data_IF_235138424685
#
_entry.id   IF_235138424685
#
_cell.length_a   1.000
_cell.length_b   1.000
_cell.length_c   1.000
_cell.angle_alpha   90.00
_cell.angle_beta   90.00
_cell.angle_gamma   90.00
#
_symmetry.space_group_name_H-M   'P 1'
#
loop_
_entity.id
_entity.type
_entity.pdbx_description
1 polymer ?
#
# COMPACT_ATOMS: atom_id res chain seq x y z
N UNK A 1 5.87 -9.56 20.63
CA UNK A 1 6.78 -8.26 21.28
C UNK A 1 6.78 -7.44 20.16
N UNK A 2 6.59 -5.45 20.48
CA UNK A 2 6.49 -5.16 19.41
C UNK A 2 8.09 -4.65 18.99
N UNK A 3 9.40 -4.61 19.92
CA UNK A 3 10.54 -4.42 19.20
C UNK A 3 11.00 -5.48 18.30
N UNK A 4 10.94 -6.77 18.48
CA UNK A 4 11.35 -7.74 17.07
C UNK A 4 10.38 -7.38 16.68
N UNK A 5 9.01 -7.03 16.04
CA UNK A 5 8.28 -6.91 15.01
C UNK A 5 8.76 -5.33 14.16
N UNK A 6 9.45 -4.23 14.99
CA UNK A 6 9.97 -3.42 14.39
C UNK A 6 10.92 -4.19 13.37
N UNK A 7 11.73 -4.95 13.82
CA UNK A 7 12.77 -5.34 12.80
C UNK A 7 12.20 -6.60 11.38
N UNK A 8 11.46 -6.85 11.77
CA UNK A 8 10.04 -7.76 10.72
C UNK A 8 9.32 -7.03 9.69
N UNK A 9 9.55 -5.48 10.44
CA UNK A 9 8.53 -4.53 9.06
C UNK A 9 9.49 -4.20 8.26
N UNK A 10 11.01 -4.33 8.55
CA UNK A 10 11.71 -3.90 7.06
C UNK A 10 12.02 -4.93 6.54
N UNK A 11 12.14 -6.69 7.61
CA UNK A 11 12.28 -7.84 6.37
C UNK A 11 11.18 -8.36 5.81
N UNK A 12 9.91 -8.01 5.90
CA UNK A 12 8.78 -8.11 4.99
C UNK A 12 8.37 -7.43 4.08
N UNK A 13 9.67 -6.45 3.94
CA UNK A 13 9.51 -5.82 2.82
C UNK A 13 8.60 -4.51 2.78
N UNK A 14 7.94 -4.37 4.06
CA UNK A 14 6.45 -3.71 4.00
C UNK A 14 7.17 -2.43 4.25
N UNK A 15 8.30 -1.71 4.90
CA UNK A 15 9.33 -0.65 4.66
C UNK A 15 9.13 -0.14 3.31
N UNK A 16 9.54 -0.81 2.08
CA UNK A 16 9.67 -0.52 1.18
C UNK A 16 8.60 0.48 0.24
N UNK A 17 7.05 0.01 1.14
CA UNK A 17 5.84 0.64 0.25
C UNK A 17 5.27 1.97 1.50
N UNK A 18 5.31 1.22 2.63
CA UNK A 18 4.77 1.94 3.90
C UNK A 18 5.90 2.95 4.66
N UNK A 19 5.64 4.00 5.30
CA UNK A 19 5.85 4.89 5.98
C UNK A 19 5.93 4.86 7.62
N UNK A 20 6.98 5.07 8.58
CA UNK A 20 6.25 4.84 9.92
C UNK A 20 7.87 6.31 10.17
N UNK A 21 7.22 7.32 10.73
CA UNK A 21 7.46 8.60 11.18
C UNK A 21 8.13 9.12 9.87
N UNK A 22 9.19 9.00 9.37
CA UNK A 22 10.31 10.02 8.36
C UNK A 22 10.90 8.89 6.92
N UNK A 23 10.79 7.48 7.72
CA UNK A 23 11.20 6.57 7.25
C UNK A 23 10.38 5.52 6.22
N UNK A 24 10.38 5.25 5.61
CA UNK A 24 9.79 3.51 4.54
C UNK A 24 9.63 4.39 3.38
N UNK A 25 8.29 3.68 2.46
CA UNK A 25 8.24 4.72 1.05
C UNK A 25 6.54 5.05 1.46
N UNK A 26 5.85 5.78 -0.09
CA UNK A 26 5.04 6.16 0.24
C UNK A 26 4.25 5.78 -0.75
N UNK A 27 4.45 4.62 -1.44
CA UNK A 27 3.38 4.00 -2.13
C UNK A 27 1.74 3.61 -1.86
N UNK A 28 2.38 3.01 -0.19
CA UNK A 28 0.85 2.16 0.75
C UNK A 28 1.02 3.26 2.11
N UNK A 29 -0.27 3.57 2.84
CA UNK A 29 -1.26 4.17 3.65
C UNK A 29 0.32 4.50 4.69
N UNK A 30 0.31 5.67 5.59
CA UNK A 30 1.15 5.81 6.26
C UNK A 30 0.82 5.13 7.86
N UNK A 31 1.81 4.84 7.79
CA UNK A 31 1.88 3.84 9.79
C UNK A 31 2.08 3.86 10.91
N UNK A 32 2.30 5.46 11.02
CA UNK A 32 2.88 6.18 12.08
C UNK A 32 1.78 5.88 13.39
N UNK A 33 0.82 5.86 12.54
CA UNK A 33 0.08 5.69 13.86
C UNK A 33 -1.36 4.98 14.28
N UNK A 34 -1.40 3.96 13.18
CA UNK A 34 -2.34 3.04 12.72
C UNK A 34 -2.68 1.78 14.03
N UNK A 35 -2.19 1.92 15.05
CA UNK A 35 -2.54 0.96 16.17
C UNK A 35 -3.49 1.93 16.55
N UNK A 36 -3.99 3.56 16.40
CA UNK A 36 -4.77 3.80 16.73
C UNK A 36 -5.44 4.27 16.39
N UNK A 37 -5.57 4.13 14.92
CA UNK A 37 -7.39 4.11 14.07
C UNK A 37 -7.23 2.42 14.00
N UNK A 38 -7.09 1.14 13.56
CA UNK A 38 -6.95 0.38 13.17
C UNK A 38 -7.04 -0.79 14.61
N UNK A 39 -8.06 -1.71 14.59
CA UNK A 39 -8.09 -2.99 15.06
C UNK A 39 -7.54 -3.74 15.62
N UNK A 40 -6.27 -4.65 15.68
CA UNK A 40 -5.48 -5.90 15.41
C UNK A 40 -5.90 -7.29 14.36
N UNK A 41 -7.47 -7.00 14.68
CA UNK A 41 -8.26 -7.78 13.60
C UNK A 41 -7.96 -7.31 12.23
N UNK A 42 -8.26 -5.57 11.61
CA UNK A 42 -8.16 -5.16 10.59
C UNK A 42 -6.43 -4.72 9.89
N UNK A 43 -5.92 -4.93 11.02
CA UNK A 43 -4.42 -4.88 10.57
C UNK A 43 -3.92 -6.53 9.99
N UNK A 44 -4.61 -7.40 11.12
CA UNK A 44 -4.56 -8.61 10.07
C UNK A 44 -4.88 -9.01 9.46
N UNK A 45 -6.62 -8.68 9.13
CA UNK A 45 -7.45 -8.77 7.51
C UNK A 45 -6.29 -7.94 6.09
N UNK A 46 -6.28 -7.16 6.61
CA UNK A 46 -5.42 -6.52 5.89
C UNK A 46 -4.08 -7.08 5.26
N UNK A 47 -3.43 -7.25 6.17
CA UNK A 47 -1.61 -8.50 5.55
C UNK A 47 -2.31 -9.38 4.87
N UNK A 48 -3.31 -10.00 5.70
CA UNK A 48 -3.64 -11.40 4.90
C UNK A 48 -4.24 -11.31 3.38
N UNK A 49 -5.00 -10.38 3.74
CA UNK A 49 -6.36 -10.24 2.63
C UNK A 49 -6.31 -9.14 1.70
N UNK A 50 -4.90 -8.52 1.54
CA UNK A 50 -4.80 -6.83 0.88
C UNK A 50 -6.14 -6.28 0.02
N UNK A 51 -6.20 -7.42 -0.34
CA UNK A 51 -7.59 -7.07 -2.12
C UNK A 51 -9.13 -7.07 -0.87
N UNK A 52 -9.31 -7.21 0.06
CA UNK A 52 -10.36 -7.98 0.63
C UNK A 52 -11.46 -6.07 1.01
N UNK A 53 -10.31 -5.03 0.92
CA UNK A 53 -10.68 -3.77 1.18
C UNK A 53 -9.50 -2.63 0.92
N UNK A 54 -9.78 -1.37 0.64
CA UNK A 54 -8.83 -0.30 0.49
C UNK A 54 -8.91 0.66 1.04
N UNK A 55 -7.90 1.20 1.76
CA UNK A 55 -7.48 1.92 2.57
C UNK A 55 -7.97 3.30 1.60
N UNK A 56 -8.97 4.38 1.95
CA UNK A 56 -9.07 5.84 1.22
C UNK A 56 -8.10 6.34 0.97
N UNK A 57 -7.83 6.89 -0.99
CA UNK A 57 -7.03 7.33 -1.26
C UNK A 57 -6.16 6.40 -2.10
N UNK A 58 -5.67 4.76 -1.46
CA UNK A 58 -5.51 3.82 -1.93
C UNK A 58 -5.61 2.91 -2.91
N UNK A 59 -7.05 3.33 -3.54
CA UNK A 59 -7.95 2.37 -3.94
C UNK A 59 -7.31 2.25 -5.49
N UNK A 60 -6.66 0.88 -5.77
CA UNK A 60 -6.14 0.30 -7.29
C UNK A 60 -6.84 0.42 -8.20
N UNK A 61 -6.08 1.70 -9.42
CA UNK A 61 -6.39 1.60 -10.18
C UNK A 61 -5.59 0.73 -11.74
N UNK A 62 -5.68 0.12 -12.32
CA UNK A 62 -5.26 0.67 -13.93
C UNK A 62 -5.62 1.96 -15.00
N UNK A 63 -4.81 2.55 -15.19
CA UNK A 63 -4.68 3.37 -16.80
C UNK A 63 -4.11 2.69 -17.82
N UNK A 64 -4.90 2.58 -18.88
CA UNK A 64 -4.47 2.57 -20.03
C UNK A 64 -4.49 3.58 -21.07
N UNK A 65 -2.85 4.05 -21.62
CA UNK A 65 -2.68 4.83 -22.44
C UNK A 65 -2.97 4.48 -24.07
N UNK A 66 -2.74 5.53 -24.58
CA UNK A 66 -2.91 5.44 -25.95
C UNK A 66 -1.60 5.05 -26.70
N UNK A 67 -0.55 4.95 -26.48
CA UNK A 67 0.69 4.43 -27.00
C UNK A 67 0.58 2.88 -26.44
N UNK A 68 -0.47 2.23 -26.04
CA UNK A 68 -0.40 0.93 -25.55
C UNK A 68 0.28 0.50 -24.22
N UNK A 69 0.68 1.62 -22.95
CA UNK A 69 1.40 1.55 -22.06
C UNK A 69 0.34 1.11 -21.10
N UNK A 70 0.27 0.53 -20.06
CA UNK A 70 -0.83 0.52 -18.63
C UNK A 70 0.35 0.87 -17.48
N UNK A 71 -0.40 2.03 -17.08
CA UNK A 71 -0.15 2.45 -15.91
C UNK A 71 -1.21 1.57 -14.27
N UNK A 72 -0.19 0.62 -13.38
CA UNK A 72 -0.69 0.40 -12.05
C UNK A 72 -0.62 1.12 -10.82
N UNK A 73 -1.43 1.53 -10.06
CA UNK A 73 -1.31 1.80 -8.89
C UNK A 73 -2.47 3.05 -8.53
N UNK A 74 -2.19 3.78 -7.42
CA UNK A 74 -3.02 4.21 -6.31
C UNK A 74 -2.99 5.93 -6.96
N UNK A 75 -4.26 6.91 -7.26
CA UNK A 75 -5.01 7.70 -7.31
C UNK A 75 -4.38 8.94 -6.58
N UNK A 76 -3.10 9.87 -6.82
CA UNK A 76 -2.46 10.53 -6.44
C UNK A 76 -3.72 12.01 -6.25
N UNK A 77 -3.44 12.23 -7.15
CA UNK A 77 -4.44 13.15 -7.74
C UNK A 77 -5.07 13.14 -9.06
N UNK A 78 -6.59 13.48 -9.60
CA UNK A 78 -7.17 13.66 -10.60
C UNK A 78 -8.04 14.96 -10.81
N UNK A 79 -7.83 15.44 -12.36
CA UNK A 79 -8.44 16.77 -12.56
C UNK A 79 -8.40 17.06 -13.95
N UNK A 80 -8.35 18.38 -14.36
CA UNK A 80 -8.74 18.69 -15.83
C UNK A 80 -7.63 18.69 -16.19
N UNK A 81 -6.12 18.46 -15.18
CA UNK A 81 -5.00 18.60 -15.95
C UNK A 81 -4.77 16.79 -16.43
N UNK A 82 -5.70 16.32 -16.03
CA UNK A 82 -5.04 14.47 -16.41
C UNK A 82 -5.15 13.75 -14.64
N UNK A 83 -3.83 13.12 -14.87
CA UNK A 83 -4.51 11.86 -13.88
C UNK A 83 -3.06 11.48 -13.32
N UNK A 84 -3.17 11.70 -12.08
CA UNK A 84 -1.68 11.21 -11.25
C UNK A 84 -1.69 9.66 -10.59
N UNK A 85 -0.71 8.33 -11.16
CA UNK A 85 -0.74 7.50 -10.10
C UNK A 85 0.21 7.38 -9.43
N UNK A 86 0.32 6.50 -8.22
CA UNK A 86 1.23 6.47 -7.91
C UNK A 86 1.69 4.76 -7.86
N UNK A 87 2.60 4.24 -8.69
CA UNK A 87 3.20 2.81 -8.79
C UNK A 87 3.95 2.17 -7.00
N UNK A 88 3.64 1.06 -7.34
CA UNK A 88 4.05 -0.07 -6.08
C UNK A 88 5.50 0.42 -6.10
N UNK A 89 6.32 1.12 -6.69
CA UNK A 89 7.74 1.23 -6.67
C UNK A 89 7.43 2.91 -5.68
N UNK A 90 6.49 3.36 -5.59
CA UNK A 90 6.37 4.68 -5.51
C UNK A 90 6.55 6.25 -6.59
N UNK A 91 6.94 5.78 -7.61
CA UNK A 91 7.04 6.87 -8.65
C UNK A 91 5.65 7.24 -8.94
N UNK A 92 5.26 8.39 -9.09
CA UNK A 92 4.38 9.20 -10.03
C UNK A 92 4.20 9.23 -11.30
N UNK A 93 3.35 8.47 -11.89
CA UNK A 93 2.79 8.68 -13.51
C UNK A 93 1.87 9.73 -13.76
N UNK A 94 2.37 10.90 -14.41
CA UNK A 94 0.96 11.90 -15.00
C UNK A 94 0.82 11.49 -16.26
N UNK A 95 -0.35 11.58 -16.61
CA UNK A 95 -1.48 10.83 -18.04
C UNK A 95 -2.06 12.12 -17.93
N UNK A 96 -1.95 12.88 -19.22
CA UNK A 96 -2.64 13.54 -20.02
C UNK A 96 -4.37 13.09 -20.31
N UNK A 97 -5.15 14.05 -20.33
CA UNK A 97 -6.68 13.43 -20.60
C UNK A 97 -6.62 13.12 -21.95
N UNK A 98 -6.46 13.75 -23.20
CA UNK A 98 -5.79 13.21 -24.43
C UNK A 98 -5.07 11.75 -24.59
N UNK A 99 -4.67 11.39 -23.74
CA UNK A 99 -3.65 10.18 -23.70
C UNK A 99 -4.32 9.03 -23.34
N UNK A 100 -5.85 9.39 -22.36
CA UNK A 100 -6.20 8.02 -21.90
C UNK A 100 -6.72 7.52 -22.28
N UNK A 101 -7.13 6.08 -22.26
CA UNK A 101 -7.98 5.37 -23.78
C UNK A 101 -8.61 4.85 -22.50
N UNK A 102 -8.18 4.74 -20.86
CA UNK A 102 -9.27 4.13 -19.89
C UNK A 102 -8.49 4.35 -18.34
N UNK A 103 -9.55 4.59 -17.60
CA UNK A 103 -9.27 4.59 -16.10
C UNK A 103 -9.97 3.49 -15.13
N UNK A 104 -9.53 2.73 -14.99
CA UNK A 104 -10.77 1.54 -14.31
C UNK A 104 -10.17 0.99 -13.07
N UNK A 105 -11.35 1.20 -11.79
CA UNK A 105 -10.67 0.35 -10.63
C UNK A 105 -10.41 -0.86 -11.28
N UNK A 106 -9.34 -1.14 -10.02
CA UNK A 106 -8.73 -2.51 -10.19
C UNK A 106 -9.04 -3.94 -9.20
N UNK A 107 -9.48 -4.89 -9.06
CA UNK A 107 -9.81 -5.66 -7.65
C UNK A 107 -8.34 -5.95 -7.32
N UNK A 108 -7.32 -5.86 -8.03
CA UNK A 108 -6.07 -6.83 -6.78
C UNK A 108 -5.74 -5.35 -6.42
N UNK A 109 -5.23 -5.37 -4.95
CA UNK A 109 -4.58 -3.95 -3.95
C UNK A 109 -3.02 -4.01 -5.52
N UNK A 110 -2.38 -2.83 -4.57
CA UNK A 110 -0.90 -2.62 -5.33
C UNK A 110 0.11 -3.26 -3.65
N UNK A 111 -0.64 -3.76 -2.61
CA UNK A 111 0.27 -4.58 -1.50
C UNK A 111 0.15 -6.03 -2.34
N UNK A 112 1.31 -6.57 -2.00
CA UNK A 112 1.36 -7.70 -2.22
C UNK A 112 0.65 -8.93 -1.96
N UNK A 113 -0.23 -9.78 -1.98
CA UNK A 113 -0.47 -10.55 -1.16
C UNK A 113 0.95 -12.25 -1.16
N UNK A 114 0.57 -12.33 0.66
CA UNK A 114 1.52 -13.61 0.81
C UNK A 114 3.01 -12.57 1.68
N UNK A 115 3.14 -11.79 1.72
CA UNK A 115 4.03 -11.16 2.25
C UNK A 115 4.37 -11.56 4.02
N UNK A 116 3.57 -11.92 4.80
CA UNK A 116 3.32 -12.91 5.69
C UNK A 116 4.16 -14.35 6.03
N UNK A 117 3.60 -15.20 4.05
CA UNK A 117 4.89 -16.01 3.94
C UNK A 117 6.14 -16.07 4.66
N UNK A 118 6.69 -14.95 4.26
CA UNK A 118 8.48 -14.56 4.43
C UNK A 118 8.33 -14.50 6.74
N UNK A 119 7.61 -15.05 6.56
CA UNK A 119 7.50 -14.77 8.34
C UNK A 119 7.19 -16.17 9.24
N UNK A 120 7.34 -16.48 9.72
CA UNK A 120 6.97 -17.58 10.95
C UNK A 120 5.75 -16.78 11.16
N UNK A 121 4.62 -17.64 12.00
CA UNK A 121 3.68 -17.24 12.95
C UNK A 121 4.03 -16.39 14.24
N UNK A 122 4.81 -16.84 15.06
CA UNK A 122 5.41 -16.07 15.77
C UNK A 122 6.51 -14.95 15.44
N UNK A 123 6.86 -14.80 14.02
CA UNK A 123 7.44 -13.42 13.56
C UNK A 123 6.17 -12.40 13.17
N UNK A 124 4.98 -13.09 12.90
CA UNK A 124 3.86 -12.06 12.42
C UNK A 124 3.04 -12.12 13.30
N UNK A 125 2.77 -12.28 14.66
CA UNK A 125 2.32 -12.29 15.78
C UNK A 125 3.68 -10.71 16.63
N UNK A 126 4.68 -10.87 16.01
CA UNK A 126 5.45 -9.63 16.45
C UNK A 126 5.06 -8.26 15.87
N UNK A 127 5.26 -8.83 15.02
CA UNK A 127 4.93 -8.20 13.59
C UNK A 127 3.70 -6.51 13.67
N UNK A 128 2.37 -7.74 14.10
CA UNK A 128 1.54 -7.47 14.11
C UNK A 128 1.57 -6.42 15.53
N UNK A 129 2.43 -6.95 16.84
CA UNK A 129 2.40 -5.87 17.93
C UNK A 129 3.30 -4.89 18.27
N UNK A 130 4.15 -4.83 16.92
CA UNK A 130 4.37 -4.08 16.80
C UNK A 130 3.49 -2.56 16.01
N UNK A 131 2.92 -2.84 14.67
CA UNK A 131 1.71 -2.28 14.60
C UNK A 131 0.79 -1.87 15.50
N UNK A 132 0.15 -2.97 16.07
CA UNK A 132 -0.73 -2.19 16.77
C UNK A 132 -0.12 -1.33 17.76
N UNK A 133 1.44 -1.10 18.61
CA UNK A 133 1.55 0.09 19.32
C UNK A 133 2.04 0.98 18.69
N UNK A 134 2.02 1.42 17.36
CA UNK A 134 1.86 2.42 16.94
C UNK A 134 1.10 3.57 17.30
N UNK A 135 0.89 4.60 18.33
CA UNK A 135 -0.38 4.84 18.25
C UNK A 135 0.41 6.79 18.48
#
# INVERSE_FOLDING_TARGET
DAERGRELFTKATCAGCHRIGEQGGVAGPDLTRIGAIRSGQDLLESILYPSSSFAQGFEPHSLKRRDGEEVFGNIVVQGPDGVRLRDAAGIVHHTRPEEIISLERHPLSTMPAGLEELLTRRQFGDLLAYLQSLK
#
